data_IF_962387522188
#
_entry.id   IF_962387522188
#
_cell.length_a   1.000
_cell.length_b   1.000
_cell.length_c   1.000
_cell.angle_alpha   90.00
_cell.angle_beta   90.00
_cell.angle_gamma   90.00
#
_symmetry.space_group_name_H-M   'P 1'
#
loop_
_entity.id
_entity.type
_entity.pdbx_description
1 polymer ?
#
# COMPACT_ATOMS: atom_id res chain seq x y z
N UNK A 1 -16.68 23.87 -36.54
CA UNK A 1 -15.73 23.66 -36.46
C UNK A 1 -14.75 23.96 -35.25
N UNK A 2 -14.78 25.18 -34.72
CA UNK A 2 -14.67 25.51 -33.43
C UNK A 2 -14.39 25.05 -32.38
N UNK A 3 -15.72 24.30 -31.94
CA UNK A 3 -16.06 23.23 -31.10
C UNK A 3 -15.62 21.89 -30.82
N UNK A 4 -14.50 21.56 -32.11
CA UNK A 4 -13.67 20.18 -32.19
C UNK A 4 -12.49 20.74 -31.35
N UNK A 5 -12.07 21.66 -31.65
CA UNK A 5 -10.35 21.63 -31.47
C UNK A 5 -10.36 22.40 -29.54
N UNK A 6 -11.82 22.91 -29.36
CA UNK A 6 -11.79 22.96 -27.72
C UNK A 6 -12.31 21.02 -27.23
N UNK A 7 -12.97 20.72 -27.93
CA UNK A 7 -12.98 19.07 -27.37
C UNK A 7 -11.58 17.80 -27.51
N UNK A 8 -10.70 18.41 -28.28
CA UNK A 8 -9.44 17.84 -28.74
C UNK A 8 -8.80 18.58 -27.80
N UNK A 9 -8.61 19.54 -27.27
CA UNK A 9 -7.70 19.92 -26.15
C UNK A 9 -8.26 19.58 -24.79
N UNK A 10 -9.54 19.31 -24.79
CA UNK A 10 -10.35 18.84 -23.02
C UNK A 10 -9.76 17.28 -23.28
N UNK A 11 -9.78 16.31 -23.94
CA UNK A 11 -9.87 15.15 -24.00
C UNK A 11 -8.22 14.91 -23.45
N UNK A 12 -7.27 15.72 -24.47
CA UNK A 12 -5.89 16.10 -24.06
C UNK A 12 -5.63 16.04 -22.65
N UNK A 13 -6.31 17.68 -22.00
CA UNK A 13 -6.23 17.50 -20.61
C UNK A 13 -6.71 16.33 -19.65
N UNK A 14 -7.84 15.75 -19.68
CA UNK A 14 -7.98 14.47 -19.06
C UNK A 14 -7.42 13.38 -19.17
N UNK A 15 -7.17 13.10 -20.61
CA UNK A 15 -6.11 12.21 -20.67
C UNK A 15 -4.86 12.43 -19.44
N UNK A 16 -3.65 13.34 -19.50
CA UNK A 16 -3.06 13.72 -18.98
C UNK A 16 -3.27 13.75 -17.42
N UNK A 17 -4.35 14.17 -16.96
CA UNK A 17 -4.44 14.06 -15.66
C UNK A 17 -4.99 12.83 -14.85
N UNK A 18 -5.42 11.80 -15.89
CA UNK A 18 -5.61 10.55 -15.69
C UNK A 18 -4.45 9.89 -15.39
N UNK A 19 -3.50 9.93 -16.48
CA UNK A 19 -2.09 9.43 -16.77
C UNK A 19 -1.24 9.62 -15.51
N UNK A 20 -1.40 11.19 -15.04
CA UNK A 20 -0.73 11.30 -13.78
C UNK A 20 -0.97 11.10 -12.37
N UNK A 21 -2.60 10.45 -12.28
CA UNK A 21 -2.85 10.08 -11.06
C UNK A 21 -2.67 8.20 -10.80
N UNK A 22 -2.57 8.12 -12.35
CA UNK A 22 -2.27 6.42 -12.38
C UNK A 22 -0.66 6.63 -12.41
N UNK A 23 -0.03 6.94 -12.40
CA UNK A 23 1.99 6.92 -12.23
C UNK A 23 1.70 7.30 -11.01
N UNK A 24 0.93 7.99 -9.88
CA UNK A 24 0.95 8.42 -8.80
C UNK A 24 0.93 7.41 -8.05
N UNK A 25 -0.83 6.59 -8.00
CA UNK A 25 -1.29 5.77 -7.09
C UNK A 25 -0.39 4.67 -7.20
N UNK A 26 0.33 4.07 -8.78
CA UNK A 26 1.09 2.76 -8.97
C UNK A 26 2.62 2.88 -8.10
N UNK A 27 3.04 4.71 -8.32
CA UNK A 27 4.36 4.60 -6.96
C UNK A 27 3.88 4.43 -5.59
N UNK A 28 2.67 4.82 -5.11
CA UNK A 28 2.53 5.06 -3.72
C UNK A 28 2.95 3.92 -2.94
N UNK A 29 3.16 2.65 -3.72
CA UNK A 29 3.82 2.28 -2.25
C UNK A 29 2.66 0.51 -2.08
N UNK A 30 1.93 0.89 -2.86
CA UNK A 30 0.81 -0.55 -3.15
C UNK A 30 1.46 -1.78 -3.15
N UNK A 31 2.86 -1.65 -3.25
CA UNK A 31 3.88 -2.92 -3.23
C UNK A 31 4.66 -3.73 -2.59
N UNK A 32 4.87 -2.61 -1.40
CA UNK A 32 5.61 -3.59 -0.23
C UNK A 32 5.06 -4.68 0.28
N UNK A 33 3.87 -4.61 0.07
CA UNK A 33 3.71 -6.32 0.74
C UNK A 33 3.99 -7.95 -0.20
N UNK A 34 5.50 -7.10 -1.00
CA UNK A 34 5.85 -7.74 -1.48
C UNK A 34 6.36 -9.59 -1.08
N UNK A 35 5.42 -9.82 0.21
CA UNK A 35 5.82 -10.67 1.19
C UNK A 35 4.41 -11.38 1.46
N UNK A 36 3.82 -11.95 0.64
CA UNK A 36 2.43 -13.17 0.80
C UNK A 36 2.07 -13.12 2.46
N UNK A 37 1.26 -12.97 3.18
CA UNK A 37 1.03 -13.48 4.19
C UNK A 37 0.80 -15.23 4.70
N UNK A 38 0.58 -16.02 3.38
CA UNK A 38 1.21 -17.68 3.30
C UNK A 38 2.22 -18.11 3.98
N UNK A 39 3.48 -17.27 3.07
CA UNK A 39 4.74 -17.45 3.06
C UNK A 39 5.41 -16.83 4.69
N UNK A 40 4.97 -16.06 5.31
CA UNK A 40 5.43 -15.37 6.46
C UNK A 40 5.14 -16.78 7.64
N UNK A 41 3.22 -16.92 7.48
CA UNK A 41 3.26 -17.64 8.66
C UNK A 41 3.83 -19.27 8.68
N UNK A 42 4.33 -19.82 7.63
CA UNK A 42 4.93 -21.23 7.24
C UNK A 42 5.90 -21.05 7.93
N UNK A 43 7.44 -19.63 7.98
CA UNK A 43 8.60 -19.73 8.33
C UNK A 43 8.73 -18.49 10.02
N UNK A 44 7.55 -18.24 9.96
CA UNK A 44 7.15 -17.47 11.38
C UNK A 44 7.06 -18.49 12.41
N UNK A 45 6.70 -19.86 11.99
CA UNK A 45 6.07 -20.98 12.91
C UNK A 45 7.53 -21.97 13.61
N UNK A 46 8.52 -21.33 13.07
CA UNK A 46 10.16 -21.77 13.12
C UNK A 46 10.52 -20.89 13.93
N UNK A 47 10.17 -19.69 14.20
CA UNK A 47 10.98 -18.65 15.33
C UNK A 47 10.45 -18.17 16.57
N UNK A 48 9.56 -19.04 16.53
CA UNK A 48 8.57 -18.99 17.91
C UNK A 48 9.16 -19.57 19.04
N UNK A 49 9.94 -20.95 19.00
CA UNK A 49 10.51 -21.64 20.28
C UNK A 49 11.66 -20.80 20.70
N UNK A 50 11.98 -19.77 20.26
CA UNK A 50 13.25 -18.74 21.32
C UNK A 50 12.89 -17.55 21.52
N UNK A 51 11.76 -16.97 21.70
CA UNK A 51 10.88 -15.41 22.00
C UNK A 51 9.88 -15.90 22.86
N UNK A 52 9.92 -16.42 23.82
CA UNK A 52 8.72 -16.13 24.44
C UNK A 52 9.55 -15.81 25.55
N UNK A 53 9.88 -14.43 25.50
CA UNK A 53 10.04 -13.76 26.87
C UNK A 53 10.71 -12.30 26.27
N UNK A 54 9.82 -11.57 26.64
CA UNK A 54 10.53 -10.10 26.64
C UNK A 54 8.94 -9.38 25.62
N UNK A 55 8.25 -9.11 26.04
CA UNK A 55 7.20 -7.80 26.56
C UNK A 55 5.59 -8.14 26.74
N UNK A 56 5.02 -7.43 27.42
CA UNK A 56 3.56 -7.25 27.85
C UNK A 56 3.27 -8.95 28.97
N UNK A 57 3.58 -8.27 30.16
CA UNK A 57 3.42 -7.94 31.43
C UNK A 57 4.06 -6.80 32.40
N UNK A 58 3.54 -5.68 31.93
CA UNK A 58 3.88 -4.27 32.92
C UNK A 58 2.50 -3.54 32.07
N UNK A 59 1.57 -3.30 33.34
CA UNK A 59 0.12 -2.62 33.77
C UNK A 59 -0.93 -3.40 33.02
N UNK A 60 -1.64 -3.87 34.82
CA UNK A 60 -2.11 -2.88 35.68
C UNK A 60 -1.93 -3.71 36.76
N UNK A 61 -1.16 -3.35 38.01
CA UNK A 61 -1.76 -3.46 39.26
C UNK A 61 -1.84 -1.81 39.74
N UNK A 62 -3.01 -1.48 40.09
CA UNK A 62 -2.97 -0.51 41.59
C UNK A 62 -4.69 -0.38 41.30
N UNK A 63 -5.25 -0.44 42.74
CA UNK A 63 -6.56 -0.38 43.49
C UNK A 63 -7.94 -1.27 43.47
#
# INVERSE_FOLDING_TARGET
MEVIFLLIGFSLLVALIFLGLFIWAVKDGQYDDSYTPSIRILFDKHTSNTKEQSTNTTKTNND
#
